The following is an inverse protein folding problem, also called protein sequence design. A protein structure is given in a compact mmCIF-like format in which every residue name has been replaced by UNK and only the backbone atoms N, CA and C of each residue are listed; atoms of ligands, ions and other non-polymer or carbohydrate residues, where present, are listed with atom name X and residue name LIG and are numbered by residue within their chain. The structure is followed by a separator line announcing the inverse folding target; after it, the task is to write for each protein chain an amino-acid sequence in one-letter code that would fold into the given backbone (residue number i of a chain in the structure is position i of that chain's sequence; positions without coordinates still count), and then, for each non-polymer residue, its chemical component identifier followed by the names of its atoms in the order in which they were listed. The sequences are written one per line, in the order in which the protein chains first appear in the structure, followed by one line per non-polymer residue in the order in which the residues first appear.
data_IF_125652246189
#
_entry.id   IF_125652246189
#
_cell.length_a   1.000
_cell.length_b   1.000
_cell.length_c   1.000
_cell.angle_alpha   90.00
_cell.angle_beta   90.00
_cell.angle_gamma   90.00
#
_symmetry.space_group_name_H-M   'P 1'
#
loop_
_entity.id
_entity.type
_entity.pdbx_description
1 polymer ?
#
# COMPACT_ATOMS: atom_id res chain seq x y z
N UNK A 1 -5.32 8.05 -2.59
CA UNK A 1 -4.42 6.94 -1.84
C UNK A 1 -4.62 5.29 -3.08
N UNK A 2 -5.76 5.47 -3.67
CA UNK A 2 -5.95 4.05 -4.49
C UNK A 2 -4.48 4.25 -5.39
N UNK A 3 -4.63 5.25 -6.30
CA UNK A 3 -3.56 5.67 -7.53
C UNK A 3 -2.17 4.89 -6.77
N UNK A 4 -1.83 5.68 -5.12
CA UNK A 4 -0.56 5.99 -4.65
C UNK A 4 -0.15 3.91 -4.37
N UNK A 5 -1.03 3.17 -3.72
CA UNK A 5 -1.19 2.14 -3.76
C UNK A 5 -0.49 1.08 -5.00
N UNK A 6 -1.21 1.51 -5.91
CA UNK A 6 -1.28 0.83 -7.07
C UNK A 6 0.06 1.67 -7.80
N UNK A 7 0.67 2.25 -7.81
CA UNK A 7 1.78 2.86 -7.98
C UNK A 7 2.96 2.22 -7.03
N UNK A 8 2.91 2.00 -5.67
CA UNK A 8 4.20 0.77 -5.06
C UNK A 8 3.90 -0.18 -6.16
N UNK A 9 2.70 -1.21 -5.55
CA UNK A 9 2.92 -2.17 -6.51
C UNK A 9 3.56 -2.33 -7.94
N UNK A 10 2.91 -1.19 -8.64
CA UNK A 10 3.79 -1.28 -10.25
C UNK A 10 5.18 -1.33 -10.00
N UNK A 11 5.57 -0.32 -8.94
CA UNK A 11 7.22 0.14 -9.06
C UNK A 11 7.62 -1.16 -8.60
N UNK A 12 7.33 -2.14 -7.64
CA UNK A 12 7.80 -3.35 -7.41
C UNK A 12 8.05 -4.23 -8.02
N UNK A 13 6.57 -4.33 -9.40
CA UNK A 13 6.80 -5.56 -10.17
C UNK A 13 7.55 -4.80 -11.73
N UNK A 14 8.16 -3.87 -11.87
CA UNK A 14 8.43 -2.89 -12.58
C UNK A 14 7.84 -3.10 -13.76
N UNK A 15 6.49 -3.32 -13.71
CA UNK A 15 5.38 -2.92 -14.98
C UNK A 15 5.48 -1.09 -15.42
N UNK A 16 6.40 -1.13 -16.31
CA UNK A 16 6.50 0.61 -17.06
C UNK A 16 4.84 0.78 -17.33
N UNK A 17 4.38 0.09 -17.47
CA UNK A 17 2.49 0.41 -18.41
C UNK A 17 1.84 0.79 -17.12
N UNK A 18 1.96 0.24 -16.22
CA UNK A 18 1.35 0.36 -14.65
C UNK A 18 1.46 0.98 -14.03
N UNK A 19 3.32 1.74 -14.13
CA UNK A 19 3.29 2.86 -12.94
C UNK A 19 3.26 4.27 -14.04
N UNK A 20 2.89 4.18 -15.22
CA UNK A 20 2.61 5.38 -16.27
C UNK A 20 1.11 5.58 -15.73
N UNK A 21 0.53 4.69 -16.00
CA UNK A 21 -0.92 4.42 -15.73
C UNK A 21 -1.45 5.09 -14.43
N UNK A 22 -0.47 4.68 -13.92
CA UNK A 22 -0.86 5.17 -11.82
C UNK A 22 -0.48 6.64 -11.64
N UNK A 23 0.26 6.95 -12.19
CA UNK A 23 0.97 8.41 -11.99
C UNK A 23 -0.03 9.54 -12.72
N UNK A 24 -0.56 9.04 -13.87
CA UNK A 24 -1.45 9.82 -14.72
C UNK A 24 -3.11 9.59 -14.15
N UNK A 25 -3.17 8.81 -13.21
CA UNK A 25 -4.56 8.29 -12.68
C UNK A 25 -4.27 9.63 -11.19
N UNK A 26 -3.13 9.52 -10.46
CA UNK A 26 -2.74 10.60 -9.14
C UNK A 26 -2.80 11.47 -9.82
N UNK A 27 -2.65 12.07 -10.76
CA UNK A 27 -2.02 13.33 -11.12
C UNK A 27 -3.72 14.08 -11.23
N UNK A 28 -4.80 12.89 -12.12
CA UNK A 28 -6.18 13.59 -12.15
C UNK A 28 -6.80 13.61 -10.65
N UNK A 29 -6.41 12.47 -9.98
CA UNK A 29 -6.88 12.57 -8.75
C UNK A 29 -6.58 13.76 -7.58
N UNK A 30 -5.26 14.08 -8.16
CA UNK A 30 -5.11 15.37 -7.19
C UNK A 30 -4.02 15.30 -6.22
N UNK A 31 -3.04 14.07 -6.19
CA UNK A 31 -1.80 13.60 -6.13
C UNK A 31 -0.64 14.77 -6.43
N UNK A 32 0.40 14.91 -5.33
CA UNK A 32 1.55 15.70 -6.01
C UNK A 32 2.42 15.37 -6.07
N UNK A 33 3.07 15.91 -6.84
CA UNK A 33 4.86 15.70 -7.53
C UNK A 33 5.42 14.88 -6.79
N UNK A 34 5.61 15.40 -5.56
CA UNK A 34 6.58 14.89 -4.35
C UNK A 34 5.75 13.94 -3.82
N UNK A 35 4.42 13.78 -3.58
CA UNK A 35 3.76 12.29 -3.07
C UNK A 35 4.64 11.15 -4.46
N UNK A 36 3.91 11.44 -5.98
CA UNK A 36 4.08 10.69 -7.17
C UNK A 36 5.42 10.31 -6.88
N UNK A 37 6.20 10.93 -6.61
CA UNK A 37 7.76 10.56 -6.84
C UNK A 37 8.25 9.79 -5.40
N UNK A 38 8.04 10.31 -4.49
CA UNK A 38 8.18 9.69 -3.24
C UNK A 38 7.81 8.15 -2.64
N UNK A 39 6.45 8.12 -3.95
CA UNK A 39 6.38 6.23 -3.27
C UNK A 39 7.40 5.31 -2.90
N UNK A 40 8.12 5.27 -3.85
CA UNK A 40 8.86 4.36 -4.31
C UNK A 40 10.09 4.32 -3.02
N UNK A 41 10.23 5.42 -1.91
CA UNK A 41 10.76 5.74 -0.38
C UNK A 41 9.91 5.99 0.50
N UNK A 42 8.45 5.54 0.41
CA UNK A 42 7.18 5.83 1.53
C UNK A 42 7.59 5.75 3.11
N UNK A 43 8.71 4.48 3.09
CA UNK A 43 8.83 4.91 4.51
C UNK A 43 9.51 5.71 5.62
N UNK A 44 10.45 6.38 4.37
CA UNK A 44 11.09 7.77 4.87
C UNK A 44 10.61 8.78 4.50
N UNK A 45 9.48 8.99 3.80
CA UNK A 45 8.59 10.13 3.05
C UNK A 45 7.71 10.78 4.06
N UNK A 46 7.95 12.32 4.24
CA UNK A 46 6.95 12.77 5.15
C UNK A 46 5.34 13.38 4.71
N UNK A 47 5.59 12.52 3.22
CA UNK A 47 4.31 13.05 2.40
C UNK A 47 2.79 12.23 2.84
N UNK A 48 2.99 10.95 3.56
CA UNK A 48 1.95 10.01 4.00
C UNK A 48 1.15 10.13 5.23
N UNK A 49 0.08 10.40 4.99
CA UNK A 49 -0.62 10.18 6.24
C UNK A 49 -0.62 8.19 6.86
N UNK A 50 -0.45 8.26 8.22
CA UNK A 50 -0.59 7.10 9.23
C UNK A 50 -1.51 6.00 8.25
N UNK A 51 -2.47 6.24 7.98
CA UNK A 51 -3.52 5.57 6.97
C UNK A 51 -2.97 5.27 5.72
N UNK A 52 -2.73 6.46 4.90
CA UNK A 52 -2.02 6.04 4.01
C UNK A 52 -0.97 4.95 3.94
N UNK A 53 -0.16 5.22 5.03
CA UNK A 53 1.35 4.15 5.41
C UNK A 53 1.02 2.32 5.69
N UNK A 54 -0.10 2.40 6.38
CA UNK A 54 -0.74 1.18 6.67
C UNK A 54 -1.05 0.64 4.84
N UNK A 55 -2.34 1.53 4.25
CA UNK A 55 -2.42 1.10 3.34
C UNK A 55 -1.08 0.42 2.27
N UNK A 56 0.06 1.50 2.41
CA UNK A 56 1.21 1.15 1.35
C UNK A 56 1.94 -0.37 1.91
N UNK A 57 2.48 -0.07 3.13
CA UNK A 57 2.61 -1.37 3.89
C UNK A 57 2.19 -2.49 3.58
N UNK A 58 0.32 -2.58 3.23
CA UNK A 58 -0.15 -3.56 2.93
C UNK A 58 0.06 -3.70 1.55
N UNK A 59 0.49 -2.79 0.15
CA UNK A 59 0.58 -3.11 -0.83
C UNK A 59 1.77 -3.73 -1.05
N UNK A 60 2.82 -2.98 -0.27
CA UNK A 60 4.04 -3.47 -0.72
C UNK A 60 4.78 -5.05 0.31
N UNK A 61 3.48 -5.41 1.24
CA UNK A 61 3.96 -6.71 1.86
C UNK A 61 2.91 -8.08 0.92
N UNK A 62 1.84 -7.51 1.03
CA UNK A 62 1.55 -8.50 -0.09
C UNK A 62 1.95 -8.31 -1.71
N UNK A 63 2.50 -7.16 -2.58
CA UNK A 63 3.37 -7.43 -3.34
C UNK A 63 4.72 -8.20 -3.37
N UNK A 64 5.51 -7.91 -2.53
CA UNK A 64 6.72 -9.19 -2.43
C UNK A 64 6.93 -10.51 -1.93
N UNK A 65 5.43 -11.02 -1.89
CA UNK A 65 5.27 -12.68 -1.73
C UNK A 65 6.09 -13.17 -2.98
N UNK A 66 5.94 -12.76 -3.98
CA UNK A 66 6.82 -12.94 -5.22
C UNK A 66 8.27 -13.19 -5.17
N UNK A 67 9.18 -12.20 -4.18
CA UNK A 67 10.34 -11.96 -3.32
C UNK A 67 10.58 -13.22 -2.50
N UNK A 68 9.68 -14.14 -1.92
CA UNK A 68 10.11 -14.68 -1.05
C UNK A 68 9.69 -14.18 0.30
N UNK A 69 8.96 -12.60 0.93
CA UNK A 69 8.99 -12.15 2.12
C UNK A 69 7.37 -12.94 2.38
N UNK A 70 7.85 -12.82 3.46
CA UNK A 70 6.92 -13.01 4.42
C UNK A 70 4.99 -13.06 4.18
N UNK A 71 5.31 -12.36 3.61
CA UNK A 71 3.64 -11.15 3.40
C UNK A 71 3.27 -10.38 4.45
N UNK A 72 1.79 -10.59 4.22
CA UNK A 72 1.03 -9.45 4.96
C UNK A 72 1.03 -10.47 6.38
N UNK A 73 1.88 -9.84 7.00
CA UNK A 73 1.66 -9.95 8.61
C UNK A 73 0.29 -9.57 9.47
N UNK A 74 0.30 -10.22 10.60
CA UNK A 74 -0.90 -9.91 11.67
C UNK A 74 -0.72 -8.27 11.76
N UNK A 75 0.48 -7.80 11.86
CA UNK A 75 0.95 -6.50 12.78
C UNK A 75 0.93 -5.71 11.37
N UNK A 76 0.67 -6.04 10.02
CA UNK A 76 0.49 -5.32 9.03
C UNK A 76 -0.91 -5.20 8.87
N UNK A 77 -1.61 -6.21 8.96
CA UNK A 77 -3.35 -6.22 9.03
C UNK A 77 -3.92 -5.48 10.14
N UNK A 78 -3.41 -5.20 11.27
CA UNK A 78 -3.88 -4.55 12.45
C UNK A 78 -3.51 -3.15 12.42
N UNK A 79 -2.94 -2.37 11.58
CA UNK A 79 -2.48 -1.53 10.76
C UNK A 79 -3.28 -0.83 10.27
N UNK A 80 -3.64 -1.66 9.42
CA UNK A 80 -4.86 -1.36 7.90
C UNK A 80 -6.06 -1.89 8.71
N UNK A 81 -6.78 -2.50 9.57
CA UNK A 81 -7.77 -2.58 10.73
C UNK A 81 -8.17 -1.42 11.07
N UNK A 82 -7.16 -1.04 11.79
CA UNK A 82 -7.22 0.16 12.81
C UNK A 82 -7.62 1.62 12.04
N UNK A 83 -7.53 1.54 10.61
CA UNK A 83 -7.63 3.01 9.70
C UNK A 83 -8.65 2.51 8.63
N UNK A 84 -9.04 1.53 8.61
CA UNK A 84 -9.97 1.31 7.45
C UNK A 84 -11.44 -0.06 7.82
N UNK A 85 -11.55 0.23 8.99
CA UNK A 85 -12.68 -0.85 9.30
C UNK A 85 -14.38 -0.10 8.95
N UNK A 86 -14.70 -0.83 8.07
CA UNK A 86 -16.34 -0.17 8.43
C UNK A 86 -17.03 -0.65 9.26
N UNK A 87 -18.61 -0.05 9.60
CA UNK A 87 -19.37 -0.80 10.61
C UNK A 87 -19.72 -2.00 10.34
N UNK A 88 -19.79 -3.39 10.74
CA UNK A 88 -19.92 -4.94 11.02
C UNK A 88 -18.73 -6.00 10.63
N UNK A 89 -17.45 -4.64 10.12
CA UNK A 89 -16.11 -5.34 10.42
C UNK A 89 -16.20 -6.87 11.20
N UNK A 90 -16.91 -8.07 12.08
CA UNK A 90 -16.43 -8.98 12.57
C UNK A 90 -15.13 -9.62 12.22
N UNK A 91 -13.98 -8.65 13.43
CA UNK A 91 -12.56 -9.13 13.31
C UNK A 91 -12.44 -10.47 12.84
N UNK A 92 -11.30 -11.07 12.18
CA UNK A 92 -10.15 -12.23 11.47
C UNK A 92 -10.00 -12.91 12.91
N UNK A 93 -10.91 -14.05 13.39
CA UNK A 93 -9.89 -14.45 14.70
C UNK A 93 -8.95 -15.19 14.03
N UNK A 94 -7.88 -14.95 14.10
CA UNK A 94 -6.48 -15.27 13.41
C UNK A 94 -6.31 -16.71 14.31
N UNK A 95 -6.73 -17.18 13.52
CA UNK A 95 -6.04 -18.97 13.97
C UNK A 95 -4.69 -18.90 13.08
N UNK A 96 -4.11 -18.96 13.61
CA UNK A 96 -2.69 -19.59 13.16
C UNK A 96 -2.26 -20.33 12.29
N UNK A 97 -1.79 -20.40 11.57
CA UNK A 97 -1.35 -22.03 10.62
C UNK A 97 0.02 -21.78 10.89
N UNK A 98 0.17 -22.89 11.23
CA UNK A 98 1.26 -24.19 11.39
C UNK A 98 1.72 -24.35 10.17
#
# INVERSE_FOLDING_TARGET
MLALVHLCASQINGCSACVYASVAGGKKAGDTDERLHNVAAWREAPFYTDAERAALALAEAATRLQDGAEGVTDEIWEGVDSHFRGPGSTGRKINGYG
#
